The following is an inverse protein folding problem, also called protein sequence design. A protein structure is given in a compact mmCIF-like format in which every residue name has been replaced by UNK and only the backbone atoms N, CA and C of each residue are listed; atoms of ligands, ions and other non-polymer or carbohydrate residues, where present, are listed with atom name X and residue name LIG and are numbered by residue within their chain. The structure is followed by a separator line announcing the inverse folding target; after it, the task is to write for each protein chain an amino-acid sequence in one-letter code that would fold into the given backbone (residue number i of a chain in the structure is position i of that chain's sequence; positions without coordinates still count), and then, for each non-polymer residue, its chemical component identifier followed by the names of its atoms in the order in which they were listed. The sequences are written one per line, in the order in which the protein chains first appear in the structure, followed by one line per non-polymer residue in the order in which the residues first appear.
data_IF_785695622436
#
_entry.id   IF_785695622436
#
_cell.length_a   1.000
_cell.length_b   1.000
_cell.length_c   1.000
_cell.angle_alpha   90.00
_cell.angle_beta   90.00
_cell.angle_gamma   90.00
#
_symmetry.space_group_name_H-M   'P 1'
#
loop_
_entity.id
_entity.type
_entity.pdbx_description
1 polymer ?
#
# COMPACT_ATOMS: atom_id res chain seq x y z
N UNK A 1 -6.90 8.39 70.50
CA UNK A 1 -6.81 7.98 69.14
C UNK A 1 -5.29 7.82 68.63
N UNK A 2 -5.13 7.13 67.39
CA UNK A 2 -4.15 5.91 67.47
C UNK A 2 -3.10 6.44 66.99
N UNK A 3 -2.07 5.56 67.03
CA UNK A 3 -0.62 5.15 66.89
C UNK A 3 -0.21 4.76 65.00
N UNK A 4 -0.12 5.60 64.43
CA UNK A 4 0.31 5.17 63.11
C UNK A 4 1.66 4.34 63.51
N UNK A 5 1.54 2.75 62.73
CA UNK A 5 2.40 1.54 62.60
C UNK A 5 2.88 1.98 61.46
N UNK A 6 4.30 2.64 60.83
CA UNK A 6 4.59 2.87 60.38
C UNK A 6 5.72 1.33 59.60
N UNK A 7 5.16 0.48 58.80
CA UNK A 7 5.56 -0.75 58.37
C UNK A 7 7.19 -0.43 57.81
N UNK A 8 7.85 -0.97 58.53
CA UNK A 8 9.48 -0.93 58.15
C UNK A 8 10.00 -1.96 56.36
N UNK A 9 8.76 -3.04 56.28
CA UNK A 9 9.14 -3.86 55.64
C UNK A 9 9.20 -4.00 54.10
N UNK A 10 8.47 -3.33 53.90
CA UNK A 10 8.22 -2.85 52.43
C UNK A 10 9.79 -1.60 51.53
N UNK A 11 10.78 -1.23 52.95
CA UNK A 11 11.76 -0.45 51.75
C UNK A 11 12.88 -1.16 51.79
N UNK A 12 13.21 -2.49 52.40
CA UNK A 12 14.05 -3.17 52.37
C UNK A 12 14.63 -4.35 51.06
N UNK A 13 13.45 -4.50 50.21
CA UNK A 13 13.46 -5.85 49.32
C UNK A 13 13.76 -5.10 47.82
N UNK A 14 14.05 -3.60 47.77
CA UNK A 14 14.31 -3.07 46.39
C UNK A 14 16.05 -2.40 47.04
N UNK A 15 16.56 -2.86 47.59
CA UNK A 15 17.77 -2.68 47.65
C UNK A 15 18.89 -3.99 47.60
N UNK A 16 18.02 -5.08 47.68
CA UNK A 16 19.09 -6.28 47.31
C UNK A 16 19.10 -6.54 45.80
N UNK A 17 19.10 -6.04 45.11
CA UNK A 17 19.23 -6.48 43.80
C UNK A 17 20.20 -5.83 42.28
N UNK A 18 20.80 -4.59 43.95
CA UNK A 18 21.51 -4.01 42.80
C UNK A 18 23.02 -3.83 42.80
N UNK A 19 23.47 -4.97 43.53
CA UNK A 19 25.16 -5.31 43.71
C UNK A 19 25.75 -6.57 43.13
N UNK A 20 25.23 -7.53 42.62
CA UNK A 20 25.55 -8.84 41.83
C UNK A 20 25.66 -8.43 40.01
N UNK A 21 25.43 -7.21 39.41
CA UNK A 21 25.59 -6.82 38.24
C UNK A 21 26.86 -6.60 37.91
N UNK A 22 28.02 -5.91 38.45
CA UNK A 22 29.31 -5.43 39.17
C UNK A 22 30.19 -6.20 38.77
N UNK A 23 30.40 -7.41 38.18
CA UNK A 23 31.52 -8.67 38.23
C UNK A 23 31.34 -9.34 37.18
N UNK A 24 29.91 -9.56 36.32
CA UNK A 24 30.12 -10.46 34.80
C UNK A 24 30.47 -9.63 33.81
N UNK A 25 31.45 -9.88 33.37
CA UNK A 25 32.25 -9.25 32.00
C UNK A 25 31.75 -9.92 30.78
N UNK A 26 30.56 -10.89 31.32
CA UNK A 26 29.83 -11.99 30.42
C UNK A 26 28.37 -11.52 29.61
N UNK A 27 28.10 -10.67 29.54
CA UNK A 27 26.95 -9.70 29.02
C UNK A 27 26.40 -8.55 27.77
N UNK A 28 27.79 -8.14 27.32
CA UNK A 28 27.40 -8.04 26.01
C UNK A 28 27.12 -9.17 24.95
N UNK A 29 25.87 -9.70 25.06
CA UNK A 29 25.00 -10.00 24.19
C UNK A 29 24.88 -9.43 23.41
N UNK A 30 25.26 -9.97 21.73
CA UNK A 30 25.12 -9.03 20.89
C UNK A 30 22.83 -9.50 21.28
N UNK A 31 22.61 -8.15 21.46
CA UNK A 31 20.77 -8.07 21.05
C UNK A 31 20.95 -8.81 19.32
N UNK A 32 20.42 -10.04 19.77
CA UNK A 32 19.78 -10.76 18.39
C UNK A 32 18.84 -9.78 17.78
N UNK A 33 18.92 -8.79 17.38
CA UNK A 33 17.87 -7.83 16.49
C UNK A 33 18.30 -8.60 15.13
N UNK A 34 17.32 -9.69 15.31
CA UNK A 34 17.36 -10.31 13.32
C UNK A 34 17.08 -8.76 12.40
N UNK A 35 17.94 -9.47 11.61
CA UNK A 35 18.38 -8.30 10.59
C UNK A 35 17.19 -7.95 9.77
N UNK A 36 16.49 -6.77 10.09
CA UNK A 36 15.50 -6.37 9.36
C UNK A 36 15.65 -6.25 8.13
N UNK A 37 14.41 -7.31 7.44
CA UNK A 37 14.77 -7.91 5.68
C UNK A 37 14.41 -6.20 4.92
N UNK A 38 14.94 -6.37 4.03
CA UNK A 38 14.52 -5.07 3.37
C UNK A 38 13.43 -5.21 2.74
N UNK A 39 12.84 -3.81 2.34
CA UNK A 39 11.71 -3.88 2.09
C UNK A 39 11.66 -4.20 0.43
N UNK A 40 11.29 -5.05 -0.11
CA UNK A 40 11.00 -4.99 -1.91
C UNK A 40 9.74 -4.54 -2.40
N UNK A 41 9.75 -3.33 -3.77
CA UNK A 41 8.61 -2.87 -3.91
C UNK A 41 8.48 -3.07 -5.38
N UNK A 42 7.60 -3.53 -6.19
CA UNK A 42 7.48 -3.90 -7.57
C UNK A 42 6.97 -2.13 -8.35
N UNK A 43 7.39 -1.14 -8.69
CA UNK A 43 6.91 0.19 -9.31
C UNK A 43 6.21 0.01 -10.54
N UNK A 44 6.02 -1.26 -10.66
CA UNK A 44 4.65 -1.84 -12.27
C UNK A 44 4.67 -3.09 -12.34
N UNK A 45 3.27 -3.19 -12.28
CA UNK A 45 3.02 -4.56 -11.97
C UNK A 45 1.29 -5.19 -12.66
N UNK A 46 0.72 -6.42 -12.93
CA UNK A 46 -0.57 -6.25 -12.47
C UNK A 46 -0.57 -7.49 -12.28
N UNK A 47 -2.22 -7.51 -11.59
CA UNK A 47 -2.39 -8.53 -10.67
C UNK A 47 -3.01 -9.86 -11.27
N UNK A 48 -1.70 -11.09 -11.30
CA UNK A 48 -1.87 -12.15 -12.05
C UNK A 48 -2.85 -12.71 -11.37
N UNK A 49 -3.15 -13.90 -12.83
CA UNK A 49 -4.31 -14.35 -12.49
C UNK A 49 -4.04 -15.89 -11.74
N UNK A 50 -2.66 -16.46 -11.47
CA UNK A 50 -2.48 -17.31 -10.32
C UNK A 50 -1.75 -16.43 -9.54
N UNK A 51 -2.49 -15.85 -7.97
CA UNK A 51 -1.94 -15.72 -6.98
C UNK A 51 -0.61 -16.23 -6.37
N UNK A 52 -0.54 -17.65 -6.43
CA UNK A 52 1.16 -18.27 -6.19
C UNK A 52 2.24 -17.61 -6.27
N UNK A 53 2.12 -16.70 -7.79
CA UNK A 53 3.22 -16.04 -8.45
C UNK A 53 3.44 -14.74 -7.45
N UNK A 54 2.65 -14.49 -6.55
CA UNK A 54 2.63 -12.97 -5.79
C UNK A 54 3.41 -13.80 -4.32
N UNK A 55 3.20 -15.02 -3.88
CA UNK A 55 3.40 -15.35 -2.89
C UNK A 55 4.88 -15.88 -3.09
N UNK A 56 5.23 -16.62 -4.61
CA UNK A 56 6.62 -16.82 -4.72
C UNK A 56 7.73 -15.54 -4.97
N UNK A 57 7.49 -14.55 -5.75
CA UNK A 57 8.08 -13.20 -5.78
C UNK A 57 8.56 -13.06 -4.74
N UNK A 58 7.66 -13.16 -3.21
CA UNK A 58 8.00 -11.96 -2.24
C UNK A 58 8.60 -10.77 -2.20
N UNK A 59 7.57 -10.29 -2.42
CA UNK A 59 7.93 -8.98 -2.74
C UNK A 59 7.21 -8.32 -1.61
N UNK A 60 7.07 -7.18 -1.10
CA UNK A 60 6.34 -6.82 -0.01
C UNK A 60 4.86 -5.68 -0.34
N UNK A 61 5.43 -5.37 -1.63
CA UNK A 61 4.76 -4.59 -2.00
C UNK A 61 4.81 -4.20 -3.99
N UNK A 62 3.23 -3.92 -4.47
CA UNK A 62 3.83 -3.57 -6.17
C UNK A 62 2.45 -1.99 -6.05
N UNK A 63 2.69 -1.61 -7.54
CA UNK A 63 1.98 -1.23 -7.92
C UNK A 63 1.24 -1.24 -8.89
N UNK A 64 -0.20 -2.00 -9.03
CA UNK A 64 -1.14 -2.77 -9.71
C UNK A 64 -1.63 -1.68 -10.84
N UNK A 65 -1.41 -1.51 -11.87
CA UNK A 65 -1.93 -1.23 -12.93
C UNK A 65 -3.26 -1.94 -13.44
N UNK A 66 -4.33 -1.22 -13.09
CA UNK A 66 -5.77 -1.31 -13.55
C UNK A 66 -6.37 -0.64 -14.43
N UNK A 67 -5.41 -0.38 -15.43
CA UNK A 67 -6.15 0.68 -16.62
C UNK A 67 -6.76 -0.55 -17.67
N UNK A 68 -7.82 0.19 -17.86
CA UNK A 68 -8.93 -0.38 -19.26
C UNK A 68 -8.89 0.23 -19.83
N UNK A 69 -8.96 -0.19 -21.72
CA UNK A 69 -8.77 0.30 -22.74
C UNK A 69 -9.84 0.25 -23.51
N UNK A 70 -10.94 1.42 -23.69
CA UNK A 70 -12.24 1.34 -24.97
C UNK A 70 -10.91 1.16 -26.00
N UNK A 71 -11.81 0.83 -27.23
CA UNK A 71 -11.62 1.44 -28.92
C UNK A 71 -12.49 2.65 -29.16
N UNK A 72 -12.03 3.59 -29.22
CA UNK A 72 -13.16 4.58 -30.28
C UNK A 72 -12.86 4.61 -31.46
N UNK A 73 -14.05 4.42 -32.25
CA UNK A 73 -13.74 4.96 -33.71
C UNK A 73 -13.98 6.70 -33.81
N UNK A 74 -12.90 7.25 -34.46
CA UNK A 74 -12.98 8.64 -34.95
C UNK A 74 -13.88 8.91 -36.42
N UNK A 75 -14.15 9.83 -36.96
CA UNK A 75 -15.08 9.82 -38.01
C UNK A 75 -14.33 9.82 -39.18
N UNK A 76 -13.13 9.74 -39.04
CA UNK A 76 -12.03 9.55 -40.44
C UNK A 76 -11.68 7.84 -40.50
N UNK A 77 -12.37 7.17 -39.69
CA UNK A 77 -12.62 5.80 -39.66
C UNK A 77 -11.39 5.05 -38.76
N UNK A 78 -10.37 5.97 -38.32
CA UNK A 78 -9.49 5.60 -37.32
C UNK A 78 -9.43 5.31 -36.11
N UNK A 79 -8.75 4.26 -35.07
CA UNK A 79 -9.26 4.03 -34.22
C UNK A 79 -8.30 4.48 -33.12
N UNK A 80 -8.79 5.31 -31.71
CA UNK A 80 -8.11 5.38 -30.51
C UNK A 80 -8.33 4.92 -29.43
N UNK A 81 -7.02 4.72 -28.95
CA UNK A 81 -7.73 3.56 -27.50
C UNK A 81 -7.47 4.45 -26.19
N UNK A 82 -8.46 4.80 -25.72
CA UNK A 82 -8.93 5.69 -24.47
C UNK A 82 -9.24 4.83 -23.09
N UNK A 83 -8.90 5.41 -22.03
CA UNK A 83 -9.30 5.21 -21.03
C UNK A 83 -10.18 5.84 -20.38
N UNK A 84 -11.39 5.38 -20.52
CA UNK A 84 -12.24 6.01 -20.50
C UNK A 84 -12.74 6.14 -18.83
N UNK A 85 -13.45 6.97 -18.44
CA UNK A 85 -14.02 6.94 -16.62
C UNK A 85 -14.65 5.56 -16.32
N UNK A 86 -15.74 5.38 -17.21
CA UNK A 86 -16.77 4.35 -17.13
C UNK A 86 -15.44 2.60 -16.72
N UNK A 87 -14.65 2.54 -18.13
CA UNK A 87 -14.06 1.35 -18.03
C UNK A 87 -13.17 1.50 -17.03
N UNK A 88 -12.19 2.33 -16.28
CA UNK A 88 -11.84 2.34 -15.42
C UNK A 88 -12.26 2.14 -14.14
N UNK A 89 -13.29 2.83 -14.02
CA UNK A 89 -14.30 3.19 -12.44
C UNK A 89 -14.47 1.40 -12.30
N UNK A 90 -15.14 0.58 -13.17
CA UNK A 90 -15.79 -0.31 -13.48
C UNK A 90 -14.34 -1.50 -13.04
N UNK A 91 -13.00 -1.37 -13.87
CA UNK A 91 -11.53 -1.75 -13.59
C UNK A 91 -11.02 -1.97 -11.94
N UNK A 92 -11.17 -0.34 -11.45
CA UNK A 92 -10.93 -0.49 -9.89
C UNK A 92 -11.63 -1.62 -8.96
N UNK A 93 -12.61 -1.35 -9.33
CA UNK A 93 -14.01 -2.11 -8.33
C UNK A 93 -13.99 -3.78 -8.42
N UNK A 94 -13.39 -3.98 -9.72
CA UNK A 94 -13.29 -5.53 -10.16
C UNK A 94 -11.70 -5.99 -9.32
N UNK A 95 -10.73 -4.98 -9.46
CA UNK A 95 -9.59 -4.82 -8.62
C UNK A 95 -9.74 -5.20 -7.50
N UNK A 96 -10.29 -4.17 -6.70
CA UNK A 96 -10.59 -4.07 -5.38
C UNK A 96 -11.23 -5.31 -4.90
N UNK A 97 -12.32 -5.64 -5.76
CA UNK A 97 -13.51 -6.84 -4.97
C UNK A 97 -12.28 -8.30 -5.69
N UNK A 98 -11.06 -8.40 -6.03
CA UNK A 98 -10.49 -9.52 -6.18
C UNK A 98 -9.16 -9.84 -5.43
N UNK A 99 -8.93 -8.56 -5.32
CA UNK A 99 -8.06 -7.69 -3.62
C UNK A 99 -8.80 -8.63 -2.62
N UNK A 100 -9.80 -7.88 -2.09
CA UNK A 100 -10.54 -8.34 -1.03
C UNK A 100 -10.52 -10.20 -0.82
N UNK A 101 -11.02 -10.93 -2.29
CA UNK A 101 -11.50 -12.19 -1.84
C UNK A 101 -10.47 -12.94 -1.52
N UNK A 102 -9.06 -12.62 -1.49
CA UNK A 102 -7.98 -12.93 -0.85
C UNK A 102 -7.25 -12.49 -0.43
N UNK A 103 -7.95 -12.28 0.91
CA UNK A 103 -7.42 -11.75 2.06
C UNK A 103 -6.34 -12.44 2.71
N UNK A 104 -5.99 -13.93 2.57
CA UNK A 104 -4.66 -14.31 3.04
C UNK A 104 -3.42 -14.30 2.06
N UNK A 105 -3.53 -13.67 1.14
CA UNK A 105 -2.12 -13.41 0.20
C UNK A 105 -2.10 -11.61 0.14
N UNK A 106 -3.39 -11.56 -0.09
CA UNK A 106 -3.37 -9.35 -0.52
C UNK A 106 -3.85 -8.86 0.51
N UNK A 107 -3.50 -7.54 0.53
CA UNK A 107 -3.59 -6.26 1.60
C UNK A 107 -3.91 -5.12 0.50
N UNK A 108 -5.06 -4.88 0.06
CA UNK A 108 -4.80 -3.33 -0.54
C UNK A 108 -4.58 -2.18 0.18
N UNK A 109 -3.41 -1.39 -0.60
CA UNK A 109 -2.38 -0.71 0.17
C UNK A 109 -3.11 0.97 -0.36
N UNK A 110 -2.91 1.59 1.11
CA UNK A 110 -4.06 3.07 1.00
C UNK A 110 -2.76 4.03 1.18
N UNK A 111 -1.19 3.61 1.52
CA UNK A 111 -0.56 4.58 2.41
C UNK A 111 0.56 3.54 2.59
N UNK A 112 1.49 4.18 2.84
CA UNK A 112 3.04 3.80 3.08
C UNK A 112 2.90 2.65 3.97
N UNK A 113 2.02 2.61 5.28
CA UNK A 113 2.36 2.16 6.50
C UNK A 113 1.43 0.79 6.33
N UNK A 114 0.79 0.54 5.32
CA UNK A 114 0.43 -0.88 5.14
C UNK A 114 1.04 -1.15 3.93
N UNK A 115 2.71 -1.53 3.73
CA UNK A 115 3.62 -2.08 3.38
C UNK A 115 3.54 -2.86 4.50
N UNK A 116 3.91 -2.17 5.64
CA UNK A 116 4.43 -3.14 6.92
C UNK A 116 3.54 -4.20 7.61
N UNK A 117 1.90 -3.34 7.20
CA UNK A 117 0.90 -4.11 7.88
C UNK A 117 0.77 -5.63 6.81
N UNK A 118 0.90 -5.58 5.59
CA UNK A 118 1.01 -6.41 5.10
C UNK A 118 1.92 -7.58 5.11
N UNK A 119 3.34 -6.99 5.31
CA UNK A 119 4.38 -8.02 6.00
C UNK A 119 4.16 -8.39 6.81
N UNK A 120 3.49 -7.97 8.33
CA UNK A 120 3.02 -8.23 9.60
C UNK A 120 2.41 -9.21 9.62
N UNK A 121 1.24 -9.47 8.74
CA UNK A 121 0.28 -10.61 8.06
C UNK A 121 0.79 -11.29 6.89
N UNK A 122 2.08 -11.11 6.82
CA UNK A 122 2.41 -12.60 5.56
C UNK A 122 1.77 -12.01 4.37
N UNK A 123 1.50 -11.04 3.94
CA UNK A 123 0.77 -10.40 2.82
C UNK A 123 1.86 -9.67 2.09
N UNK A 124 1.32 -9.32 0.94
CA UNK A 124 1.58 -8.59 -0.24
C UNK A 124 0.81 -7.27 -0.58
N UNK A 125 1.04 -6.21 0.30
CA UNK A 125 0.55 -4.50 -0.58
C UNK A 125 0.54 -4.51 -1.95
N UNK A 126 -1.03 -4.39 -2.12
CA UNK A 126 -1.34 -4.12 -3.98
C UNK A 126 -2.01 -2.43 -3.82
N UNK A 127 -1.19 -1.57 -4.32
CA UNK A 127 -1.24 -0.30 -4.69
C UNK A 127 -1.95 0.18 -6.32
N UNK A 128 -2.81 0.66 -6.56
CA UNK A 128 -3.23 0.94 -7.69
C UNK A 128 -3.40 1.66 -8.33
N UNK A 129 -3.19 1.45 -9.78
CA UNK A 129 -2.60 2.68 -10.52
C UNK A 129 -3.58 2.75 -12.32
N UNK A 130 -3.74 3.61 -12.01
CA UNK A 130 -4.31 4.07 -13.92
C UNK A 130 -3.03 5.11 -15.08
N UNK A 131 -2.53 4.31 -15.78
CA UNK A 131 -1.67 4.69 -17.00
C UNK A 131 -2.04 5.62 -17.82
N UNK A 132 -2.41 6.71 -17.43
CA UNK A 132 -3.31 7.88 -18.22
C UNK A 132 -4.49 8.64 -17.71
N UNK A 133 -4.59 9.99 -17.70
CA UNK A 133 -5.30 10.83 -17.35
C UNK A 133 -6.66 10.90 -18.26
N UNK A 134 -7.14 10.12 -19.24
CA UNK A 134 -7.48 10.11 -19.92
C UNK A 134 -9.14 9.76 -19.12
N UNK A 135 -8.94 9.57 -18.41
CA UNK A 135 -10.19 8.93 -17.58
C UNK A 135 -11.05 10.09 -16.86
N UNK A 136 -10.34 10.96 -16.36
CA UNK A 136 -10.63 12.00 -15.57
C UNK A 136 -10.56 13.55 -16.49
N UNK A 137 -10.64 13.43 -17.79
CA UNK A 137 -10.45 15.06 -18.40
C UNK A 137 -11.74 15.89 -18.74
N UNK A 138 -12.80 14.97 -18.12
CA UNK A 138 -13.70 16.03 -17.78
C UNK A 138 -13.70 16.70 -16.04
N UNK A 139 -12.78 16.44 -15.40
CA UNK A 139 -12.72 17.45 -14.53
C UNK A 139 -12.06 18.14 -14.74
N UNK A 140 -12.51 19.95 -13.81
CA UNK A 140 -12.14 21.15 -14.04
C UNK A 140 -12.18 21.52 -12.66
N UNK A 141 -11.94 22.86 -12.77
CA UNK A 141 -12.50 23.54 -11.31
C UNK A 141 -14.04 23.85 -10.97
N UNK A 142 -14.77 23.58 -12.25
CA UNK A 142 -16.56 23.66 -12.11
C UNK A 142 -17.21 22.47 -11.35
N UNK A 143 -16.42 21.24 -11.65
CA UNK A 143 -17.12 20.25 -10.94
C UNK A 143 -15.79 19.37 -9.80
N UNK A 144 -14.90 20.86 -9.29
CA UNK A 144 -13.98 20.09 -8.36
C UNK A 144 -13.25 19.14 -8.33
N UNK A 145 -13.21 18.75 -9.60
CA UNK A 145 -12.21 17.42 -9.64
C UNK A 145 -12.73 16.27 -9.19
N UNK A 146 -14.27 16.33 -9.00
CA UNK A 146 -15.02 15.05 -8.44
C UNK A 146 -14.60 13.95 -8.98
N UNK A 147 -13.99 13.53 -10.32
CA UNK A 147 -13.48 12.06 -10.22
C UNK A 147 -12.12 11.37 -10.71
N UNK A 148 -11.15 12.80 -9.74
CA UNK A 148 -10.04 12.17 -9.54
C UNK A 148 -10.06 11.73 -7.63
N UNK A 149 -11.35 12.49 -7.13
CA UNK A 149 -11.66 12.10 -5.80
C UNK A 149 -12.45 10.60 -5.99
N UNK A 150 -13.40 10.59 -6.61
CA UNK A 150 -14.12 9.11 -6.79
C UNK A 150 -12.92 7.73 -6.99
N UNK A 151 -12.44 8.09 -7.89
CA UNK A 151 -11.05 7.33 -8.08
C UNK A 151 -10.15 6.68 -6.65
N UNK A 152 -9.72 8.18 -5.79
CA UNK A 152 -9.15 8.08 -4.77
C UNK A 152 -9.88 7.55 -3.54
N UNK A 153 -11.51 7.37 -3.80
CA UNK A 153 -12.02 6.73 -2.71
C UNK A 153 -12.06 5.19 -3.18
N UNK A 154 -11.74 4.90 -4.02
CA UNK A 154 -11.73 3.25 -5.00
C UNK A 154 -10.37 3.02 -4.82
N UNK A 155 -9.69 3.74 -4.03
CA UNK A 155 -8.13 3.05 -3.67
C UNK A 155 -7.43 3.20 -4.53
N UNK A 156 -7.37 4.28 -5.70
CA UNK A 156 -6.34 4.96 -6.46
C UNK A 156 -5.01 5.41 -6.03
N UNK A 157 -3.83 5.41 -6.21
CA UNK A 157 -2.96 6.14 -5.55
C UNK A 157 -1.64 6.15 -6.58
N UNK A 158 -1.51 6.06 -7.65
CA UNK A 158 -0.87 6.57 -8.76
C UNK A 158 -1.68 6.63 -10.00
N UNK A 159 -1.64 8.30 -10.38
CA UNK A 159 -2.23 8.38 -11.87
C UNK A 159 -0.81 8.81 -12.84
N UNK A 160 -0.54 8.18 -13.80
CA UNK A 160 0.60 8.54 -15.00
C UNK A 160 -1.19 9.80 -15.53
N UNK A 161 -0.42 10.42 -16.01
CA UNK A 161 -0.54 12.22 -16.58
C UNK A 161 -0.67 11.35 -18.14
N UNK A 162 -0.11 10.64 -19.07
CA UNK A 162 0.08 10.62 -20.18
C UNK A 162 0.66 9.06 -20.60
N UNK A 163 -0.12 7.94 -21.32
CA UNK A 163 0.81 7.19 -21.79
C UNK A 163 1.18 6.80 -23.47
N UNK A 164 0.17 6.41 -24.50
CA UNK A 164 1.01 6.27 -25.70
C UNK A 164 0.65 7.29 -26.49
N UNK A 165 -0.79 8.38 -25.51
CA UNK A 165 -1.61 9.39 -26.47
C UNK A 165 -1.04 11.00 -25.77
N UNK A 166 -1.32 11.99 -26.49
CA UNK A 166 -1.49 13.16 -25.36
C UNK A 166 -2.65 13.43 -25.11
N UNK A 167 -3.03 14.13 -23.97
CA UNK A 167 -3.93 14.72 -24.00
C UNK A 167 -4.42 15.74 -23.07
N UNK A 168 -5.37 16.06 -22.26
CA UNK A 168 -5.62 17.60 -22.03
C UNK A 168 -4.94 18.21 -21.20
N UNK A 169 -4.21 16.77 -20.02
CA UNK A 169 -3.14 17.10 -19.28
C UNK A 169 -1.59 17.45 -19.87
N UNK A 170 -1.31 16.33 -20.53
CA UNK A 170 0.16 16.23 -21.32
C UNK A 170 0.20 15.73 -22.34
N UNK A 171 1.65 16.13 -23.32
CA UNK A 171 2.03 15.64 -24.20
C UNK A 171 2.19 14.11 -23.91
N UNK A 172 2.27 12.88 -25.08
CA UNK A 172 3.14 11.99 -24.92
C UNK A 172 3.68 11.31 -26.00
N UNK A 173 4.88 10.25 -25.94
CA UNK A 173 5.94 10.17 -27.20
C UNK A 173 5.99 9.13 -27.22
#
# INVERSE_FOLDING_TARGET
MPIKAVNHYRRTLLKGFGAATLLSPLASLPSFAAEQRRIYVDGLSFLPDDLSDVTASKLDAYVCDISAIETIEQADGTQNYKRTYKACMESIQQAAKRVSASPDILLQGLRGRDIQRARDSKRTAVFFQIQGADCVEADSDANQWARVDEFHQQGLRVLQLTHHYGNTFAGAR
#
